data_IF_474711768552
#
_entry.id   IF_474711768552
#
_cell.length_a   1.000
_cell.length_b   1.000
_cell.length_c   1.000
_cell.angle_alpha   90.00
_cell.angle_beta   90.00
_cell.angle_gamma   90.00
#
_symmetry.space_group_name_H-M   'P 1'
#
loop_
_entity.id
_entity.type
_entity.pdbx_description
1 polymer ?
#
# COMPACT_ATOMS: atom_id res chain seq x y z
N UNK A 1 19.38 -26.43 -14.27
CA UNK A 1 18.49 -25.93 -13.48
C UNK A 1 17.18 -25.75 -14.54
N UNK A 2 16.44 -25.80 -15.15
CA UNK A 2 15.30 -24.86 -16.11
C UNK A 2 14.44 -24.16 -15.07
N UNK A 3 14.27 -23.18 -15.81
CA UNK A 3 13.98 -21.96 -15.48
C UNK A 3 11.88 -22.14 -15.41
N UNK A 4 11.43 -22.35 -14.44
CA UNK A 4 10.06 -22.46 -14.08
C UNK A 4 9.34 -21.33 -14.30
N UNK A 5 8.75 -21.13 -15.74
CA UNK A 5 7.95 -19.96 -15.55
C UNK A 5 6.47 -20.16 -14.94
N UNK A 6 6.30 -19.59 -13.75
CA UNK A 6 5.37 -19.56 -12.47
C UNK A 6 3.76 -19.31 -13.56
N UNK A 7 2.64 -20.28 -14.10
CA UNK A 7 1.61 -19.95 -14.96
C UNK A 7 0.34 -19.32 -14.34
N UNK A 8 0.39 -19.93 -13.05
CA UNK A 8 -0.61 -19.41 -12.22
C UNK A 8 -0.81 -18.30 -11.91
N UNK A 9 0.44 -17.68 -11.39
CA UNK A 9 0.27 -15.99 -11.40
C UNK A 9 0.17 -15.03 -12.72
N UNK A 10 0.92 -15.68 -13.74
CA UNK A 10 0.56 -14.98 -15.06
C UNK A 10 -1.03 -14.88 -15.43
N UNK A 11 -1.68 -15.97 -15.25
CA UNK A 11 -3.15 -15.94 -15.60
C UNK A 11 -3.97 -15.53 -14.37
N UNK A 12 -3.42 -15.14 -13.13
CA UNK A 12 -4.13 -14.14 -12.09
C UNK A 12 -3.85 -12.83 -12.47
N UNK A 13 -2.72 -12.09 -12.44
CA UNK A 13 -2.09 -11.04 -13.16
C UNK A 13 -3.19 -10.85 -14.18
N UNK A 14 -3.41 -11.53 -15.27
CA UNK A 14 -4.01 -11.29 -16.10
C UNK A 14 -5.70 -10.69 -15.94
N UNK A 15 -6.31 -12.01 -15.21
CA UNK A 15 -7.20 -12.10 -15.03
C UNK A 15 -7.83 -10.77 -14.02
N UNK A 16 -6.95 -10.49 -12.98
CA UNK A 16 -7.38 -9.22 -12.07
C UNK A 16 -7.22 -8.04 -12.61
N UNK A 17 -5.78 -7.83 -13.62
CA UNK A 17 -5.81 -6.56 -14.66
C UNK A 17 -6.67 -6.76 -15.59
N UNK A 18 -7.40 -7.48 -16.38
CA UNK A 18 -8.35 -7.01 -17.02
C UNK A 18 -9.57 -6.79 -16.34
N UNK A 19 -9.88 -7.40 -15.75
CA UNK A 19 -11.34 -6.94 -14.69
C UNK A 19 -11.02 -5.93 -14.02
N UNK A 20 -9.91 -5.30 -13.60
CA UNK A 20 -9.46 -3.83 -13.43
C UNK A 20 -10.15 -3.03 -14.69
N UNK A 21 -9.12 -3.08 -15.45
CA UNK A 21 -9.87 -2.02 -17.10
C UNK A 21 -11.45 -2.20 -17.15
N UNK A 22 -11.49 -3.48 -17.25
CA UNK A 22 -13.19 -3.77 -17.69
C UNK A 22 -14.23 -2.55 -16.61
N UNK A 23 -13.77 -2.95 -15.36
CA UNK A 23 -14.88 -2.19 -14.28
C UNK A 23 -14.36 -0.60 -14.00
N UNK A 24 -13.72 -0.06 -15.28
CA UNK A 24 -12.89 1.28 -15.09
C UNK A 24 -12.20 1.69 -13.74
N UNK A 25 -11.84 0.68 -12.83
CA UNK A 25 -10.99 0.95 -11.92
C UNK A 25 -9.83 1.15 -12.30
N UNK A 26 -9.09 0.67 -13.22
CA UNK A 26 -8.01 0.93 -13.82
C UNK A 26 -7.50 1.04 -15.08
N UNK A 27 -6.74 2.59 -16.00
CA UNK A 27 -6.45 2.96 -16.99
C UNK A 27 -5.79 1.46 -17.84
N UNK A 28 -5.61 2.15 -19.02
CA UNK A 28 -4.88 1.01 -19.75
C UNK A 28 -3.38 1.17 -19.40
N UNK A 29 -3.02 1.96 -18.42
CA UNK A 29 -1.64 2.16 -17.95
C UNK A 29 -1.15 1.22 -16.96
N UNK A 30 -2.22 1.41 -16.08
CA UNK A 30 -2.55 0.99 -14.69
C UNK A 30 -2.54 -0.51 -14.71
N UNK A 31 -3.79 -0.83 -15.63
CA UNK A 31 -3.75 -2.29 -16.22
C UNK A 31 -2.33 -3.02 -16.18
N UNK A 32 -1.52 -2.39 -17.34
CA UNK A 32 -0.27 -3.11 -17.63
C UNK A 32 1.03 -2.45 -16.21
N UNK A 33 1.06 -1.47 -15.36
CA UNK A 33 1.49 -1.61 -14.49
C UNK A 33 0.85 -2.97 -13.15
N UNK A 34 -0.32 -2.74 -12.88
CA UNK A 34 -0.73 -3.99 -11.97
C UNK A 34 -0.45 -5.34 -12.60
N UNK A 35 -0.38 -5.74 -13.88
CA UNK A 35 -0.17 -6.60 -14.34
C UNK A 35 1.50 -7.12 -13.89
N UNK A 36 2.00 -6.34 -14.43
CA UNK A 36 3.81 -6.60 -14.26
C UNK A 36 4.07 -6.76 -12.87
N UNK A 37 3.54 -5.52 -11.95
CA UNK A 37 3.78 -5.95 -10.30
C UNK A 37 3.12 -6.93 -9.88
N UNK A 38 1.70 -7.11 -10.26
CA UNK A 38 0.99 -8.25 -9.86
C UNK A 38 2.24 -10.16 -10.39
N UNK A 39 2.52 -10.07 -11.36
CA UNK A 39 2.75 -11.17 -12.28
C UNK A 39 3.75 -11.81 -11.15
N UNK A 40 5.24 -10.81 -11.23
CA UNK A 40 5.88 -10.97 -10.25
C UNK A 40 6.16 -10.74 -8.77
N UNK A 41 5.23 -10.23 -8.37
CA UNK A 41 4.84 -10.61 -6.72
C UNK A 41 4.14 -11.76 -6.70
N UNK A 42 3.41 -12.10 -7.17
CA UNK A 42 2.46 -13.74 -6.95
C UNK A 42 3.91 -14.87 -7.48
N UNK A 43 4.68 -14.13 -8.13
CA UNK A 43 5.52 -15.37 -8.47
C UNK A 43 6.80 -15.97 -7.75
N UNK A 44 6.68 -14.68 -6.17
CA UNK A 44 7.24 -14.97 -5.21
C UNK A 44 7.24 -16.64 -4.78
N UNK A 45 7.94 -17.07 -4.18
CA UNK A 45 7.99 -18.65 -3.70
C UNK A 45 7.17 -18.47 -2.74
N UNK A 46 7.53 -17.47 -1.73
CA UNK A 46 6.74 -17.13 -0.43
C UNK A 46 5.36 -15.95 -0.96
N UNK A 47 4.51 -16.95 -0.75
CA UNK A 47 2.96 -16.14 -1.41
C UNK A 47 2.35 -14.92 -0.60
N UNK A 48 2.58 -14.91 0.48
CA UNK A 48 2.34 -13.92 1.61
C UNK A 48 2.49 -12.28 0.71
N UNK A 49 3.34 -12.54 -0.09
CA UNK A 49 3.69 -11.22 -0.87
C UNK A 49 2.80 -10.76 -1.68
N UNK A 50 2.55 -11.44 -2.85
CA UNK A 50 1.55 -11.74 -3.75
C UNK A 50 -0.12 -11.47 -3.54
N UNK A 51 -0.67 -12.40 -2.17
CA UNK A 51 -1.94 -12.28 -1.60
C UNK A 51 -2.09 -11.12 -0.98
N UNK A 52 -0.92 -10.52 0.16
CA UNK A 52 -1.12 -9.04 0.38
C UNK A 52 -1.30 -7.67 -0.46
N UNK A 53 -1.00 -8.07 -1.53
CA UNK A 53 -1.05 -7.11 -2.51
C UNK A 53 -2.45 -7.50 -3.48
N UNK A 54 -2.86 -8.36 -2.98
CA UNK A 54 -4.60 -8.75 -3.73
C UNK A 54 -5.46 -8.81 -2.51
N UNK A 55 -5.12 -8.88 -1.74
CA UNK A 55 -5.74 -8.39 -0.49
C UNK A 55 -5.88 -6.38 -0.44
N UNK A 56 -4.89 -5.90 -0.70
CA UNK A 56 -4.96 -4.72 -0.39
C UNK A 56 -5.41 -4.07 -1.27
N UNK A 57 -5.56 -4.57 -2.98
CA UNK A 57 -6.03 -4.24 -3.98
C UNK A 57 -7.76 -3.90 -3.77
N UNK A 58 -8.23 -5.50 -3.73
CA UNK A 58 -9.39 -6.19 -3.47
C UNK A 58 -10.24 -5.25 -2.51
N UNK A 59 -9.62 -4.52 -1.31
CA UNK A 59 -10.37 -4.03 0.01
C UNK A 59 -10.07 -2.53 -0.46
N UNK A 60 -9.04 -2.02 -0.79
CA UNK A 60 -9.05 -0.74 -1.25
C UNK A 60 -9.90 -0.47 -2.11
N UNK A 61 -10.42 -1.28 -3.28
CA UNK A 61 -11.26 -1.34 -4.24
C UNK A 61 -12.89 -1.66 -3.69
N UNK A 62 -13.35 -1.98 -2.77
CA UNK A 62 -14.46 -2.44 -2.68
C UNK A 62 -14.56 -0.75 -1.63
N UNK A 63 -13.74 -0.36 -0.57
CA UNK A 63 -13.94 1.19 0.71
C UNK A 63 -14.25 2.49 -0.55
N UNK A 64 -13.18 2.53 -1.50
CA UNK A 64 -13.19 3.36 -2.17
C UNK A 64 -15.21 3.67 -2.63
N UNK A 65 -15.69 2.76 -2.92
CA UNK A 65 -16.85 2.66 -3.44
C UNK A 65 -17.93 2.83 -2.52
N UNK A 66 -17.59 2.60 -1.04
CA UNK A 66 -18.65 2.86 -0.14
C UNK A 66 -18.95 5.04 -0.37
N UNK A 67 -20.34 5.16 0.34
CA UNK A 67 -20.20 6.53 0.47
C UNK A 67 -20.06 7.31 -0.64
N UNK A 68 -19.96 7.07 -2.38
CA UNK A 68 -19.72 7.27 -3.88
C UNK A 68 -20.55 9.02 -3.71
N UNK A 69 -22.05 9.12 -3.04
CA UNK A 69 -23.00 9.83 -3.44
C UNK A 69 -22.38 11.28 -2.74
N UNK A 70 -22.12 10.59 -1.22
CA UNK A 70 -21.52 11.59 -0.26
C UNK A 70 -20.16 12.61 -0.69
N UNK A 71 -19.48 11.45 -0.59
CA UNK A 71 -18.15 11.77 -1.64
C UNK A 71 -17.83 12.88 -2.74
N UNK A 72 -18.74 12.56 -4.17
CA UNK A 72 -19.45 13.30 -5.17
C UNK A 72 -19.66 14.47 -4.45
N UNK A 73 -20.34 14.96 -3.68
CA UNK A 73 -21.14 16.48 -3.33
C UNK A 73 -20.01 17.28 -2.11
N UNK A 74 -18.92 16.85 -1.36
CA UNK A 74 -17.50 16.92 -0.73
C UNK A 74 -16.59 17.73 -2.15
N UNK A 75 -15.90 16.49 -2.98
CA UNK A 75 -15.24 16.54 -3.57
C UNK A 75 -15.25 17.17 -5.11
N UNK A 76 -14.64 18.29 -5.65
CA UNK A 76 -14.98 18.72 -7.39
C UNK A 76 -14.11 17.60 -8.24
N UNK A 77 -15.00 16.87 -9.02
CA UNK A 77 -14.45 16.21 -9.60
C UNK A 77 -14.12 14.27 -9.31
N UNK A 78 -14.47 13.87 -8.44
CA UNK A 78 -14.85 12.91 -7.78
C UNK A 78 -15.36 11.50 -8.67
N UNK A 79 -13.95 10.90 -8.77
CA UNK A 79 -14.01 9.76 -9.82
C UNK A 79 -14.74 8.62 -8.94
N UNK A 80 -16.13 8.11 -9.37
CA UNK A 80 -17.04 7.08 -9.23
C UNK A 80 -16.34 5.65 -8.89
N UNK A 81 -15.42 5.63 -10.08
CA UNK A 81 -14.79 4.32 -9.90
C UNK A 81 -13.52 4.16 -9.46
N UNK A 82 -13.08 5.24 -8.78
CA UNK A 82 -11.60 5.06 -8.41
C UNK A 82 -10.89 4.66 -9.75
N UNK A 83 -10.44 5.59 -10.79
CA UNK A 83 -9.40 5.28 -11.97
C UNK A 83 -8.34 5.16 -11.53
N UNK A 84 -7.37 4.46 -11.59
CA UNK A 84 -6.06 4.40 -11.40
C UNK A 84 -4.89 4.33 -12.31
N UNK A 85 -4.01 5.39 -12.71
CA UNK A 85 -3.06 5.54 -13.55
C UNK A 85 -2.20 4.46 -13.39
N UNK A 86 -1.05 4.15 -14.26
CA UNK A 86 0.12 3.43 -14.05
C UNK A 86 1.06 3.58 -12.90
N UNK A 87 1.46 5.38 -12.94
CA UNK A 87 1.69 5.86 -11.96
C UNK A 87 1.32 5.44 -10.54
N UNK A 88 0.36 5.82 -10.11
CA UNK A 88 -0.57 5.53 -8.99
C UNK A 88 -0.75 3.65 -8.17
N UNK A 89 -0.92 2.90 -9.39
CA UNK A 89 -0.36 1.87 -9.11
C UNK A 89 0.73 1.56 -8.83
N UNK A 90 1.94 2.01 -9.30
CA UNK A 90 3.43 1.87 -8.67
C UNK A 90 3.50 2.86 -7.35
N UNK A 91 3.22 3.92 -7.29
CA UNK A 91 3.44 4.36 -5.86
C UNK A 91 2.97 3.55 -4.59
N UNK A 92 1.93 2.97 -4.77
CA UNK A 92 1.13 2.48 -3.73
C UNK A 92 1.46 0.71 -3.86
N UNK A 93 2.91 0.24 -4.64
CA UNK A 93 3.42 -0.99 -4.74
C UNK A 93 4.99 -1.22 -4.37
N UNK A 94 5.71 0.09 -4.95
CA UNK A 94 7.05 -0.41 -5.64
C UNK A 94 7.75 -0.42 -4.03
N UNK A 95 7.59 0.05 -2.78
CA UNK A 95 8.57 -0.77 -2.19
C UNK A 95 8.19 -2.32 -1.58
N UNK A 96 7.45 -2.63 -1.36
CA UNK A 96 6.61 -4.36 -1.08
C UNK A 96 7.16 -4.79 -2.07
N UNK A 97 7.40 -4.16 -3.78
CA UNK A 97 7.27 -4.76 -4.76
C UNK A 97 9.35 -5.25 -4.79
N UNK A 98 9.82 -4.09 -4.59
CA UNK A 98 11.01 -4.03 -4.52
C UNK A 98 11.58 -5.33 -3.58
N UNK A 99 10.68 -5.40 -2.45
CA UNK A 99 11.44 -5.85 -1.06
C UNK A 99 11.10 -7.30 -1.28
N UNK A 100 9.90 -7.72 -2.08
CA UNK A 100 9.63 -9.14 -2.53
C UNK A 100 10.66 -9.56 -3.85
N UNK A 101 11.06 -8.99 -5.19
CA UNK A 101 11.92 -9.53 -5.77
C UNK A 101 13.24 -9.53 -4.85
N UNK A 102 13.82 -8.86 -4.34
CA UNK A 102 15.10 -9.00 -3.58
C UNK A 102 14.88 -10.23 -2.51
N UNK A 103 13.48 -10.57 -1.86
CA UNK A 103 13.71 -11.29 -1.52
C UNK A 103 13.90 -12.55 -2.06
N UNK A 104 13.01 -12.95 -3.35
CA UNK A 104 13.19 -13.89 -4.14
C UNK A 104 14.46 -14.77 -4.63
N UNK A 105 14.94 -13.06 -5.18
CA UNK A 105 16.49 -13.32 -5.57
C UNK A 105 17.47 -13.46 -5.02
N UNK A 106 17.07 -13.39 -3.40
CA UNK A 106 18.03 -13.98 -2.25
C UNK A 106 17.84 -15.61 -1.53
N UNK A 107 16.81 -15.92 -2.26
CA UNK A 107 16.34 -16.82 -0.77
C UNK A 107 15.57 -18.26 -2.08
N UNK A 108 15.58 -17.66 -3.38
CA UNK A 108 14.73 -18.67 -4.05
C UNK A 108 15.47 -18.52 -5.09
N UNK A 109 16.73 -19.54 -5.22
CA UNK A 109 17.46 -19.85 -6.75
C UNK A 109 17.02 -20.09 -8.35
N UNK A 110 15.88 -20.68 -7.98
CA UNK A 110 15.20 -21.38 -9.05
C UNK A 110 13.99 -19.90 -9.49
N UNK A 111 13.95 -19.34 -8.49
CA UNK A 111 12.55 -18.06 -9.45
C UNK A 111 12.90 -17.50 -10.24
N UNK A 112 12.27 -17.13 -11.00
CA UNK A 112 12.53 -15.98 -12.08
C UNK A 112 13.35 -14.66 -11.75
N UNK A 113 12.83 -14.57 -10.37
CA UNK A 113 13.69 -13.22 -9.92
C UNK A 113 14.89 -13.41 -9.69
N UNK A 114 15.90 -14.38 -9.23
CA UNK A 114 16.98 -14.91 -9.36
C UNK A 114 17.50 -14.92 -10.39
N UNK A 115 16.50 -14.98 -11.86
CA UNK A 115 17.48 -15.11 -13.33
C UNK A 115 17.58 -14.03 -13.65
N UNK A 116 16.12 -13.03 -12.80
CA UNK A 116 16.63 -11.65 -13.53
C UNK A 116 17.49 -10.53 -13.00
N UNK A 117 17.90 -11.05 -11.45
CA UNK A 117 17.83 -10.07 -10.59
C UNK A 117 19.10 -10.50 -9.62
N UNK A 118 19.40 -11.83 -9.93
CA UNK A 118 20.23 -12.77 -8.99
C UNK A 118 21.85 -11.83 -9.20
N UNK A 119 22.42 -11.75 -10.72
CA UNK A 119 23.37 -11.04 -11.05
C UNK A 119 23.90 -9.60 -10.47
N UNK A 120 23.04 -9.06 -10.48
CA UNK A 120 22.99 -7.38 -9.42
C UNK A 120 23.39 -7.82 -7.99
N UNK A 121 22.95 -8.58 -7.45
CA UNK A 121 23.38 -8.96 -6.03
C UNK A 121 24.91 -8.87 -5.79
N UNK A 122 25.28 -8.25 -4.83
CA UNK A 122 26.37 -8.22 -4.32
C UNK A 122 27.00 -10.07 -3.44
N UNK A 123 27.67 -10.12 -3.94
CA UNK A 123 28.23 -11.31 -3.32
C UNK A 123 27.62 -12.10 -1.83
N UNK A 124 27.88 -11.02 -0.94
CA UNK A 124 27.55 -10.99 0.59
C UNK A 124 25.99 -10.99 0.78
N UNK A 125 25.09 -10.57 -0.15
CA UNK A 125 23.50 -10.46 -0.31
C UNK A 125 23.43 -11.70 -0.88
N UNK A 126 24.01 -12.67 -1.34
CA UNK A 126 23.73 -13.88 -1.96
C UNK A 126 23.86 -15.22 -1.08
N UNK A 127 22.92 -14.98 -0.16
CA UNK A 127 23.13 -15.40 0.82
C UNK A 127 22.48 -17.04 0.51
N UNK A 128 22.94 -17.95 1.07
CA UNK A 128 22.83 -19.74 0.91
C UNK A 128 21.79 -20.06 0.41
N UNK A 129 21.55 -19.73 -0.82
CA UNK A 129 20.53 -20.41 -1.90
C UNK A 129 20.13 -21.95 -1.31
N UNK A 130 20.93 -22.66 -1.04
CA UNK A 130 20.83 -23.91 -0.75
C UNK A 130 20.13 -24.62 0.29
N UNK A 131 19.54 -23.32 1.31
CA UNK A 131 19.41 -24.12 2.60
C UNK A 131 17.97 -23.76 3.06
N UNK A 132 17.59 -22.90 2.42
CA UNK A 132 16.14 -21.80 2.25
C UNK A 132 14.99 -23.04 1.90
N UNK A 133 14.09 -23.98 2.76
CA UNK A 133 12.92 -24.50 2.44
C UNK A 133 11.45 -23.74 2.97
N UNK A 134 10.42 -23.13 2.33
CA UNK A 134 9.60 -22.60 2.32
C UNK A 134 8.86 -23.67 3.29
N UNK A 135 8.92 -24.95 3.53
CA UNK A 135 7.98 -25.88 4.14
C UNK A 135 8.35 -25.75 5.54
N UNK A 136 10.00 -26.06 5.68
CA UNK A 136 10.65 -26.07 6.85
C UNK A 136 11.23 -24.57 7.45
N UNK A 137 11.33 -23.87 7.02
CA UNK A 137 11.89 -22.74 7.64
C UNK A 137 10.64 -20.96 7.52
N UNK A 138 10.53 -20.29 8.32
CA UNK A 138 9.45 -19.37 9.13
C UNK A 138 10.42 -18.47 8.40
N UNK A 139 9.79 -17.04 6.90
CA UNK A 139 10.30 -16.03 6.78
C UNK A 139 10.87 -15.00 7.85
N UNK A 140 10.01 -15.08 9.13
CA UNK A 140 10.47 -14.23 10.01
C UNK A 140 11.45 -14.50 10.85
N UNK A 141 11.89 -16.10 10.63
CA UNK A 141 13.52 -16.06 11.67
C UNK A 141 14.61 -15.21 11.93
N UNK A 142 15.11 -14.63 12.69
CA UNK A 142 16.06 -13.19 12.58
C UNK A 142 17.21 -14.10 11.95
N UNK A 143 17.52 -15.18 11.94
CA UNK A 143 19.01 -16.06 11.49
C UNK A 143 18.97 -16.14 10.09
N UNK A 144 17.79 -15.77 9.45
CA UNK A 144 17.64 -16.24 8.09
C UNK A 144 18.60 -15.01 7.26
N UNK A 145 19.41 -15.60 6.36
CA UNK A 145 20.14 -14.50 5.49
C UNK A 145 20.73 -13.43 6.72
N UNK A 146 20.60 -13.48 7.58
CA UNK A 146 21.14 -12.51 8.99
C UNK A 146 20.43 -11.38 9.28
N UNK A 147 18.65 -11.67 8.85
CA UNK A 147 17.74 -10.82 9.44
C UNK A 147 17.12 -10.65 7.93
N UNK A 148 17.44 -10.96 6.89
CA UNK A 148 17.24 -10.26 5.63
C UNK A 148 15.49 -10.79 5.22
N UNK A 149 15.48 -11.62 5.40
CA UNK A 149 14.61 -12.18 4.99
C UNK A 149 12.80 -12.08 5.87
N UNK A 150 13.18 -11.59 7.18
CA UNK A 150 12.22 -11.07 8.08
C UNK A 150 12.12 -9.49 7.84
N UNK A 151 13.33 -8.67 7.64
CA UNK A 151 13.80 -7.46 7.34
C UNK A 151 12.69 -6.83 6.19
N UNK A 152 13.04 -7.93 4.96
CA UNK A 152 11.76 -7.51 3.62
C UNK A 152 10.86 -8.19 3.91
N UNK A 153 10.20 -8.88 4.29
CA UNK A 153 8.98 -9.27 4.54
C UNK A 153 8.06 -8.18 5.67
N UNK A 154 8.72 -7.67 6.48
CA UNK A 154 8.09 -6.52 7.02
C UNK A 154 8.24 -5.18 6.85
N UNK A 155 8.92 -4.92 5.62
CA UNK A 155 9.31 -3.81 4.51
C UNK A 155 7.67 -4.19 3.78
N UNK A 156 7.34 -5.46 3.12
CA UNK A 156 6.36 -5.67 2.58
C UNK A 156 5.24 -4.97 3.10
N UNK A 157 4.68 -5.69 4.29
CA UNK A 157 4.06 -5.72 5.29
C UNK A 157 3.49 -4.10 5.94
N UNK A 158 4.78 -3.10 5.92
CA UNK A 158 4.43 -2.25 5.97
C UNK A 158 4.12 -0.73 5.37
N UNK A 159 4.90 -1.32 4.10
CA UNK A 159 4.37 -0.60 2.67
C UNK A 159 2.73 -0.71 2.40
N UNK A 160 2.06 -2.43 2.63
CA UNK A 160 1.04 -2.02 2.26
C UNK A 160 -0.24 -2.17 4.13
N UNK A 161 0.37 -2.28 4.96
CA UNK A 161 -0.65 -1.83 5.94
C UNK A 161 -0.79 0.00 5.76
N UNK A 162 0.14 0.54 5.48
CA UNK A 162 0.49 2.31 5.10
C UNK A 162 -0.77 2.47 3.94
N UNK A 163 -0.57 1.73 3.17
CA UNK A 163 -1.40 1.92 2.10
C UNK A 163 -2.74 1.49 2.13
N UNK A 164 -3.26 0.81 2.76
CA UNK A 164 -4.53 0.30 3.11
C UNK A 164 -5.05 1.13 4.23
N UNK A 165 -4.02 1.49 5.40
CA UNK A 165 -4.63 2.21 6.23
C UNK A 165 -5.04 3.68 5.93
N UNK A 166 -4.33 4.27 5.06
CA UNK A 166 -4.70 5.60 4.49
C UNK A 166 -5.81 5.03 3.72
N UNK A 167 -5.55 4.66 2.91
CA UNK A 167 -7.01 4.14 1.51
C UNK A 167 -8.07 4.62 2.25
N UNK A 168 -8.17 3.55 3.53
CA UNK A 168 -9.57 3.42 4.45
C UNK A 168 -9.53 4.92 5.58
N UNK A 169 -8.63 5.13 5.99
CA UNK A 169 -9.04 6.59 6.47
C UNK A 169 -9.47 7.93 5.27
N UNK A 170 -8.91 7.88 4.63
CA UNK A 170 -9.27 8.90 3.87
C UNK A 170 -11.03 8.58 3.12
N UNK A 171 -11.52 7.31 2.71
CA UNK A 171 -12.33 7.14 1.84
C UNK A 171 -13.39 6.82 2.98
N UNK A 172 -13.10 6.38 4.55
CA UNK A 172 -14.16 6.26 5.49
C UNK A 172 -13.88 7.19 6.34
N UNK A 173 -13.23 8.19 6.44
CA UNK A 173 -12.68 9.04 7.31
C UNK A 173 -13.79 10.35 6.70
N UNK A 174 -13.95 10.59 5.46
CA UNK A 174 -14.73 11.83 5.20
C UNK A 174 -16.31 11.72 5.25
N UNK A 175 -16.55 9.91 5.45
CA UNK A 175 -18.40 10.09 6.12
C UNK A 175 -18.33 10.38 7.50
N UNK A 176 -17.59 10.42 8.20
CA UNK A 176 -17.71 10.98 9.39
C UNK A 176 -19.14 12.31 9.74
N UNK A 177 -19.60 12.49 10.70
CA UNK A 177 -20.57 12.65 11.25
C UNK A 177 -20.15 14.14 12.03
N UNK A 178 -18.90 14.08 12.12
CA UNK A 178 -17.88 15.41 12.95
C UNK A 178 -17.07 15.86 11.58
N UNK A 179 -16.78 17.33 11.50
CA UNK A 179 -15.95 17.63 10.53
C UNK A 179 -14.63 17.44 11.49
N UNK A 180 -13.58 16.76 10.19
CA UNK A 180 -11.98 16.72 10.58
C UNK A 180 -11.44 17.59 10.92
N UNK A 181 -10.46 17.53 12.05
CA UNK A 181 -9.47 17.99 12.73
C UNK A 181 -7.57 18.19 11.27
N UNK A 182 -7.44 19.49 11.31
CA UNK A 182 -6.26 19.31 10.78
C UNK A 182 -4.76 18.93 11.14
N UNK A 183 -4.72 17.93 11.63
CA UNK A 183 -2.87 17.20 11.99
C UNK A 183 -2.37 18.22 12.74
N UNK A 184 -2.01 19.32 11.97
CA UNK A 184 -1.16 20.32 12.34
C UNK A 184 -1.32 21.23 13.41
N UNK A 185 -2.38 21.90 13.10
CA UNK A 185 -3.09 22.67 14.20
C UNK A 185 -4.27 22.43 14.81
N UNK A 186 -4.89 20.99 14.72
CA UNK A 186 -5.99 20.75 15.33
C UNK A 186 -7.24 21.67 15.00
N UNK A 187 -7.19 22.64 14.13
CA UNK A 187 -8.37 23.49 13.24
C UNK A 187 -9.27 22.85 12.69
N UNK A 188 -10.42 23.22 12.91
CA UNK A 188 -11.73 22.38 12.01
C UNK A 188 -11.06 22.62 10.87
N UNK A 189 -11.26 21.78 10.09
CA UNK A 189 -11.19 21.85 8.35
C UNK A 189 -12.41 21.42 7.69
N UNK A 190 -13.05 21.29 6.64
CA UNK A 190 -14.16 20.51 5.63
C UNK A 190 -13.70 18.99 5.07
N UNK A 191 -14.51 18.56 5.51
CA UNK A 191 -14.45 16.89 5.03
C UNK A 191 -13.66 16.89 3.47
N UNK A 192 -12.49 16.04 3.26
CA UNK A 192 -11.22 15.90 2.01
C UNK A 192 -10.42 16.44 2.27
N UNK A 193 -10.15 17.25 2.89
CA UNK A 193 -8.84 18.56 3.45
C UNK A 193 -7.80 17.29 3.62
N UNK A 194 -6.57 17.67 2.67
CA UNK A 194 -5.60 16.39 2.95
C UNK A 194 -4.65 16.75 4.39
N UNK A 195 -4.59 16.09 5.04
CA UNK A 195 -3.75 15.90 6.58
C UNK A 195 -5.25 16.02 7.19
N UNK A 196 -6.36 15.86 7.13
CA UNK A 196 -7.77 15.92 8.06
C UNK A 196 -8.02 15.02 8.69
N UNK A 197 -7.98 14.55 10.25
CA UNK A 197 -8.12 13.41 10.93
C UNK A 197 -9.50 13.51 11.57
N UNK A 198 -10.14 12.68 11.53
CA UNK A 198 -11.55 11.69 12.05
C UNK A 198 -11.70 11.02 12.59
N UNK A 199 -11.56 10.76 14.06
CA UNK A 199 -11.54 9.23 14.61
C UNK A 199 -12.74 8.22 13.94
N UNK A 200 -13.42 8.75 12.97
CA UNK A 200 -13.42 7.17 12.36
C UNK A 200 -12.65 7.06 11.21
N UNK A 201 -11.75 7.62 10.80
CA UNK A 201 -10.37 7.74 9.81
C UNK A 201 -9.66 7.00 10.73
N UNK A 202 -9.28 7.47 11.40
CA UNK A 202 -7.93 6.69 12.54
C UNK A 202 -8.41 5.30 12.80
N UNK A 203 -9.77 4.95 13.03
CA UNK A 203 -10.08 3.67 13.57
C UNK A 203 -9.90 3.02 12.22
N UNK A 204 -10.37 3.58 11.33
CA UNK A 204 -10.32 2.86 9.78
C UNK A 204 -8.65 2.65 9.12
N UNK A 205 -8.02 3.53 9.41
CA UNK A 205 -6.50 3.15 9.38
C UNK A 205 -6.19 2.26 10.77
N UNK A 206 -5.94 1.84 11.30
CA UNK A 206 -5.96 0.58 12.70
C UNK A 206 -6.30 -0.45 11.65
N UNK A 207 -7.38 -0.82 11.38
CA UNK A 207 -8.66 -1.87 10.70
C UNK A 207 -7.51 -2.08 9.40
N UNK A 208 -7.75 -1.42 8.42
CA UNK A 208 -6.52 -1.26 7.19
C UNK A 208 -5.12 -2.33 7.80
N UNK A 209 -4.42 -1.66 8.49
CA UNK A 209 -3.17 -2.06 9.06
C UNK A 209 -3.18 -3.63 9.66
N UNK A 210 -4.41 -3.73 10.37
CA UNK A 210 -4.69 -5.03 11.17
C UNK A 210 -5.43 -6.19 9.50
N UNK A 211 -5.78 -5.86 9.10
CA UNK A 211 -6.00 -6.41 8.10
C UNK A 211 -5.01 -7.01 7.28
N UNK A 212 -3.42 -6.18 6.99
CA UNK A 212 -2.06 -6.35 6.41
C UNK A 212 -1.71 -7.21 6.99
N UNK A 213 -1.75 -7.02 8.27
CA UNK A 213 -1.25 -8.06 9.64
C UNK A 213 -1.93 -9.33 9.54
N UNK A 214 -3.44 -9.42 9.57
CA UNK A 214 -3.45 -11.00 9.78
C UNK A 214 -3.55 -11.48 8.20
N UNK A 215 -3.32 -10.84 7.38
CA UNK A 215 -2.97 -11.44 5.78
C UNK A 215 -1.77 -12.12 5.86
N UNK A 216 -0.61 -11.57 6.76
CA UNK A 216 0.94 -11.82 6.11
C UNK A 216 0.75 -12.97 7.21
N UNK A 217 0.17 -12.56 8.68
CA UNK A 217 0.39 -14.08 9.50
C UNK A 217 -0.52 -15.01 8.86
N UNK A 218 -1.70 -15.30 7.86
CA UNK A 218 -2.16 -16.12 7.27
C UNK A 218 -1.06 -16.92 6.51
N UNK A 219 -1.01 -16.40 5.69
CA UNK A 219 0.22 -16.88 4.96
C UNK A 219 0.98 -17.32 5.23
N UNK A 220 2.02 -16.71 6.55
CA UNK A 220 2.92 -17.74 7.10
C UNK A 220 2.89 -19.30 7.80
N UNK A 221 1.57 -18.84 8.30
CA UNK A 221 0.82 -20.24 8.90
C UNK A 221 0.38 -21.41 7.74
N UNK A 222 -0.18 -21.05 6.73
CA UNK A 222 -0.59 -21.76 5.39
C UNK A 222 0.78 -22.36 4.67
N UNK A 223 1.73 -21.20 4.47
CA UNK A 223 2.76 -21.96 4.14
C UNK A 223 4.07 -22.32 4.56
N UNK A 224 4.31 -22.09 5.72
CA UNK A 224 5.58 -22.62 6.31
C UNK A 224 5.28 -22.95 7.97
N UNK A 225 5.83 -24.63 8.06
CA UNK A 225 5.48 -25.33 9.48
C UNK A 225 6.77 -24.94 10.30
N UNK A 226 7.69 -24.44 9.63
CA UNK A 226 8.93 -24.03 10.73
C UNK A 226 7.97 -22.68 11.79
N UNK A 227 6.87 -21.45 10.55
CA UNK A 227 5.88 -20.72 11.39
C UNK A 227 5.32 -20.84 12.49
N UNK A 228 4.50 -21.80 12.55
CA UNK A 228 3.55 -22.65 13.17
C UNK A 228 4.12 -23.11 14.34
N UNK A 229 5.20 -23.16 14.55
CA UNK A 229 6.10 -23.57 16.03
C UNK A 229 6.01 -22.59 17.62
N UNK A 230 5.79 -21.56 16.28
CA UNK A 230 5.37 -20.29 17.86
C UNK A 230 4.72 -19.17 17.05
N UNK A 231 3.04 -20.12 17.06
CA UNK A 231 2.03 -19.05 16.20
C UNK A 231 1.50 -17.95 17.28
N UNK A 232 1.50 -18.12 18.30
CA UNK A 232 1.19 -16.58 19.42
C UNK A 232 1.65 -15.31 18.93
N UNK A 233 3.46 -15.58 18.64
CA UNK A 233 4.41 -14.74 18.83
C UNK A 233 4.17 -14.07 17.05
N UNK A 234 4.10 -14.34 16.18
CA UNK A 234 3.98 -14.64 14.75
C UNK A 234 2.54 -13.97 14.52
N UNK A 235 1.58 -14.40 15.45
CA UNK A 235 0.18 -13.46 15.23
C UNK A 235 0.89 -11.90 16.22
N UNK A 236 1.24 -12.14 17.10
CA UNK A 236 1.08 -10.62 17.67
C UNK A 236 2.42 -9.42 17.05
N UNK A 237 3.22 -10.33 17.06
CA UNK A 237 4.62 -9.24 15.71
C UNK A 237 3.74 -9.11 14.70
N UNK A 238 3.20 -9.53 13.63
CA UNK A 238 2.64 -9.22 12.31
C UNK A 238 1.40 -8.50 12.59
N UNK A 239 0.74 -8.59 13.26
CA UNK A 239 -0.46 -7.79 14.05
C UNK A 239 -0.29 -6.72 14.60
N UNK A 240 0.72 -6.28 15.24
CA UNK A 240 0.81 -5.34 15.80
C UNK A 240 2.11 -4.53 14.77
N UNK A 241 3.01 -5.19 14.01
CA UNK A 241 3.57 -4.34 12.59
C UNK A 241 2.24 -3.49 11.83
N UNK A 242 1.25 -4.56 11.54
CA UNK A 242 0.41 -4.03 10.90
C UNK A 242 -0.50 -3.13 11.33
N UNK A 243 -0.94 -3.25 12.44
CA UNK A 243 -1.17 -2.05 13.04
C UNK A 243 -0.72 -0.83 13.02
N UNK A 244 0.12 -0.70 13.62
CA UNK A 244 1.74 0.42 13.67
C UNK A 244 1.65 0.85 12.08
N UNK A 245 1.79 -0.38 11.04
CA UNK A 245 1.98 0.56 9.86
C UNK A 245 0.84 1.10 9.66
N UNK A 246 -0.10 0.86 9.92
CA UNK A 246 -1.54 1.23 8.67
C UNK A 246 -1.97 3.09 9.84
N UNK A 247 -1.55 2.87 11.19
CA UNK A 247 -1.84 4.33 12.43
C UNK A 247 -0.63 4.86 11.49
N UNK A 248 0.33 4.49 12.04
CA UNK A 248 1.77 5.19 11.52
C UNK A 248 1.82 5.83 10.27
N UNK A 249 1.68 5.24 9.41
CA UNK A 249 1.80 5.46 7.83
C UNK A 249 0.77 6.42 7.66
N UNK A 250 -0.77 6.02 7.97
CA UNK A 250 -1.64 7.30 7.71
C UNK A 250 -1.43 8.45 8.80
N UNK A 251 -0.83 8.46 9.88
CA UNK A 251 -0.40 9.76 10.68
C UNK A 251 0.33 10.52 9.96
N UNK A 252 1.95 9.83 9.47
CA UNK A 252 2.68 10.39 8.52
C UNK A 252 2.14 11.07 6.79
N UNK A 253 1.13 10.42 6.27
CA UNK A 253 0.68 10.60 5.59
C UNK A 253 -0.49 11.91 5.49
N UNK A 254 -0.99 12.20 6.44
CA UNK A 254 -1.81 13.01 6.96
C UNK A 254 -0.72 14.55 7.43
N UNK A 255 0.58 14.30 7.77
CA UNK A 255 1.89 15.46 8.30
C UNK A 255 1.72 15.77 6.78
N UNK A 256 2.56 15.21 5.89
CA UNK A 256 2.92 15.54 4.82
C UNK A 256 1.61 16.14 3.81
N UNK A 257 0.52 15.49 4.11
CA UNK A 257 -0.73 15.94 3.30
C UNK A 257 -1.21 17.89 3.86
N UNK A 258 -0.91 17.91 5.03
CA UNK A 258 -1.02 19.15 6.01
C UNK A 258 -0.56 20.01 5.59
N UNK A 259 1.58 19.88 4.76
CA UNK A 259 1.99 20.84 4.73
C UNK A 259 2.56 20.84 3.79
N UNK A 260 3.29 19.82 2.86
CA UNK A 260 3.53 19.85 1.29
C UNK A 260 2.78 19.14 0.46
N UNK A 261 1.74 19.04 0.66
CA UNK A 261 0.33 18.96 -0.14
C UNK A 261 -0.91 19.78 -0.34
N UNK A 262 -0.62 20.21 -1.10
CA UNK A 262 -1.94 21.62 -1.27
C UNK A 262 -3.24 21.07 -1.12
N UNK A 263 -4.20 21.85 -0.41
CA UNK A 263 -5.59 21.73 -0.21
C UNK A 263 -6.35 22.88 -0.81
N UNK A 264 -7.23 23.16 -1.88
CA UNK A 264 -7.73 24.24 -2.37
C UNK A 264 -9.09 23.88 -2.13
N UNK A 265 -9.69 25.18 -1.82
CA UNK A 265 -11.78 25.06 -1.32
C UNK A 265 -12.17 25.95 -2.19
N UNK A 266 -13.53 25.27 -3.24
CA UNK A 266 -13.93 26.69 -3.93
C UNK A 266 -15.19 26.83 -3.19
N UNK A 267 -15.55 28.56 -3.12
CA UNK A 267 -16.34 29.04 -2.95
C UNK A 267 -17.10 28.96 -3.71
N UNK A 268 -17.62 28.73 -4.45
CA UNK A 268 -18.44 28.62 -5.28
C UNK A 268 -19.59 27.26 -5.59
N UNK A 269 -18.28 26.72 -5.39
CA UNK A 269 -19.33 24.87 -5.20
C UNK A 269 -19.55 24.61 -3.65
N UNK A 270 -18.37 25.33 -2.46
CA UNK A 270 -18.66 24.81 -1.12
C UNK A 270 -17.98 23.35 -1.32
N UNK A 271 -16.93 22.87 -2.79
CA UNK A 271 -16.00 21.52 -2.80
C UNK A 271 -14.97 21.87 -2.48
N UNK A 272 -14.23 20.52 -2.32
CA UNK A 272 -12.55 20.19 -2.01
C UNK A 272 -12.24 20.09 -3.83
N UNK A 273 -11.51 20.87 -3.65
CA UNK A 273 -10.41 20.96 -4.73
C UNK A 273 -9.61 19.60 -4.80
N UNK A 274 -9.26 18.66 -5.58
CA UNK A 274 -8.20 17.69 -5.30
C UNK A 274 -7.19 17.90 -6.49
N UNK A 275 -5.91 16.58 -6.74
CA UNK A 275 -4.95 16.91 -7.71
C UNK A 275 -5.07 16.30 -8.70
N UNK A 276 -6.00 15.66 -9.07
CA UNK A 276 -6.96 14.64 -9.79
C UNK A 276 -8.07 15.95 -10.42
N UNK A 277 -8.39 17.11 -10.24
CA UNK A 277 -9.66 17.55 -10.46
C UNK A 277 -9.04 18.68 -12.02
N UNK A 278 -9.77 18.42 -12.86
CA UNK A 278 -8.86 18.82 -13.86
C UNK A 278 -9.65 20.61 -13.89
N UNK A 279 -8.87 20.86 -13.86
CA UNK A 279 -8.86 22.76 -13.30
C UNK A 279 -9.73 23.32 -14.81
N UNK A 280 -10.50 23.82 -14.75
CA UNK A 280 -11.31 24.93 -15.34
C UNK A 280 -10.83 26.29 -15.41
N UNK A 281 -10.49 27.25 -15.72
CA UNK A 281 -10.11 28.99 -15.80
C UNK A 281 -11.20 28.88 -14.64
N UNK A 282 -10.32 29.90 -13.32
CA UNK A 282 -11.64 30.00 -12.73
C UNK A 282 -11.27 31.45 -12.24
N UNK A 283 -12.09 32.34 -11.81
CA UNK A 283 -12.10 34.02 -11.68
C UNK A 283 -11.06 33.82 -9.76
N UNK A 284 -10.39 35.46 -10.31
CA UNK A 284 -9.64 35.25 -8.92
C UNK A 284 -10.67 35.81 -7.52
N UNK A 285 -10.55 34.87 -6.34
CA UNK A 285 -11.38 35.03 -5.13
C UNK A 285 -12.15 33.94 -5.37
N UNK A 286 -12.33 32.86 -6.57
CA UNK A 286 -13.25 31.57 -5.95
C UNK A 286 -12.42 30.57 -5.48
N UNK A 287 -11.33 30.30 -5.55
CA UNK A 287 -10.58 29.59 -4.75
C UNK A 287 -9.47 29.85 -3.39
N UNK A 288 -10.00 28.94 -2.59
CA UNK A 288 -8.86 29.52 -1.32
C UNK A 288 -8.21 28.00 -0.91
N UNK A 289 -6.96 28.45 -0.63
CA UNK A 289 -6.00 27.56 0.03
C UNK A 289 -6.64 27.67 1.75
N UNK A 290 -6.55 26.24 2.18
CA UNK A 290 -6.83 25.43 3.02
C UNK A 290 -5.31 25.53 3.72
N UNK A 291 -5.06 24.19 3.65
CA UNK A 291 -3.47 23.66 3.83
C UNK A 291 -2.61 23.31 3.21
N UNK A 292 -0.84 23.34 3.48
CA UNK A 292 -0.09 22.69 2.52
C UNK A 292 0.55 24.05 1.27
N UNK A 293 1.55 23.39 0.93
CA UNK A 293 2.24 23.75 0.29
C UNK A 293 2.47 23.10 -1.60
N UNK A 294 2.04 23.51 -2.48
CA UNK A 294 2.25 22.64 -3.64
C UNK A 294 3.26 22.06 -3.81
N UNK A 295 3.75 21.41 -3.45
CA UNK A 295 5.38 20.75 -3.77
C UNK A 295 5.21 18.81 -4.02
N UNK A 296 4.06 18.85 -3.29
CA UNK A 296 3.88 16.95 -3.82
C UNK A 296 2.34 16.86 -4.16
N UNK A 297 2.23 15.95 -5.20
CA UNK A 297 1.45 15.70 -5.56
C UNK A 297 0.64 14.10 -4.69
N UNK A 298 -0.53 14.22 -4.27
CA UNK A 298 -1.38 12.80 -3.26
C UNK A 298 -0.10 11.23 -3.59
N UNK A 299 -0.10 10.97 -4.94
CA UNK A 299 0.44 9.95 -5.48
C UNK A 299 1.79 9.71 -4.51
N UNK A 300 2.84 11.02 -4.97
CA UNK A 300 3.85 10.83 -4.25
C UNK A 300 4.25 11.37 -2.75
N UNK A 301 2.67 11.89 -1.88
CA UNK A 301 3.00 11.45 -0.75
C UNK A 301 2.68 10.34 -0.23
N UNK A 302 1.69 9.44 -1.00
CA UNK A 302 1.72 7.81 -0.87
C UNK A 302 2.67 6.81 -0.43
N UNK A 303 3.40 7.75 -2.03
CA UNK A 303 4.66 7.07 -1.96
C UNK A 303 5.92 6.65 -0.71
N UNK A 304 5.77 8.29 -0.43
CA UNK A 304 7.18 8.64 0.51
C UNK A 304 6.43 7.81 1.83
N UNK A 305 5.28 8.19 2.22
CA UNK A 305 4.47 7.32 3.76
C UNK A 305 4.35 6.03 3.88
N UNK A 306 4.27 5.47 2.57
CA UNK A 306 4.51 4.34 2.63
C UNK A 306 5.62 3.80 2.68
N UNK A 307 6.61 4.33 1.89
CA UNK A 307 7.87 3.67 2.27
C UNK A 307 8.72 3.96 2.84
N UNK A 308 8.34 5.03 4.12
CA UNK A 308 9.19 5.56 5.34
C UNK A 308 8.72 4.16 6.05
N UNK A 309 7.52 3.94 5.67
CA UNK A 309 6.87 2.83 6.77
C UNK A 309 7.08 1.56 7.11
N UNK A 310 7.58 1.12 5.57
CA UNK A 310 8.38 0.13 4.73
C UNK A 310 9.29 -0.11 5.61
N UNK A 311 10.16 1.05 5.44
CA UNK A 311 11.54 1.10 5.88
C UNK A 311 11.79 0.66 7.75
N UNK A 312 11.28 1.75 7.89
CA UNK A 312 11.06 1.59 9.72
C UNK A 312 10.67 0.92 10.42
N UNK A 313 9.44 -0.11 9.57
CA UNK A 313 9.52 -1.59 10.12
C UNK A 313 10.47 -2.44 9.64
N UNK A 314 11.13 -2.25 8.93
CA UNK A 314 12.08 -3.45 8.39
C UNK A 314 13.45 -3.26 8.85
N UNK A 315 13.28 -1.87 9.80
CA UNK A 315 14.80 -1.72 10.64
C UNK A 315 14.08 -1.74 11.82
N UNK A 316 13.25 -2.30 12.50
CA UNK A 316 12.64 -2.61 13.89
C UNK A 316 12.82 -4.55 13.76
N UNK A 317 12.86 -5.07 12.63
CA UNK A 317 13.10 -6.15 12.47
C UNK A 317 14.23 -7.11 13.33
#
# INVERSE_FOLDING_TARGET
MGLSIPLIPGVLATALAAQGIRKRSLSPSGGLAAFIVGYLMMAVPFRGFGVSLIVFYLTGSKVTKVGKQIKGSLEEGHDENGYRSGWQVLCNSISAFIASCLWAAMFSPESIHSYLFGSFLPPHLSWHRANFSMDMTCPLNPHIGGGWSRTLVLIALGHFACCLGDTMASELGILSKSPPRLITTLARVPPGTNGGLSTSGTLASLAGGVIMGLTMFTSLMVESAGCRTDTGKHLASTVLAGALGGLGGSALDSILGATIQKTDFSNSTNRIITDETKTKPREVGEVKTISGLDLLSNNQVNLLSSMATGLALGWLA
#
